data_IF_383973824122
#
_entry.id   IF_383973824122
#
_cell.length_a   1.000
_cell.length_b   1.000
_cell.length_c   1.000
_cell.angle_alpha   90.00
_cell.angle_beta   90.00
_cell.angle_gamma   90.00
#
_symmetry.space_group_name_H-M   'P 1'
#
loop_
_entity.id
_entity.type
_entity.pdbx_description
1 polymer ?
#
# COMPACT_ATOMS: atom_id res chain seq x y z
N UNK A 1 5.63 -81.15 -44.00
CA UNK A 1 4.50 -80.67 -43.55
C UNK A 1 4.33 -80.11 -42.41
N UNK A 2 3.49 -78.61 -42.93
CA UNK A 2 3.58 -77.09 -42.30
C UNK A 2 2.92 -77.07 -41.20
N UNK A 3 2.99 -75.88 -40.50
CA UNK A 3 2.44 -74.74 -39.94
C UNK A 3 1.48 -74.76 -38.63
N UNK A 4 1.59 -74.55 -37.55
CA UNK A 4 0.51 -73.22 -37.05
C UNK A 4 1.54 -72.43 -35.45
N UNK A 5 2.41 -71.37 -36.27
CA UNK A 5 1.90 -70.17 -34.60
C UNK A 5 0.66 -69.54 -34.69
N UNK A 6 -0.21 -70.22 -33.27
CA UNK A 6 -0.84 -68.81 -33.07
C UNK A 6 -0.49 -67.86 -32.55
N UNK A 7 -0.79 -66.59 -32.44
CA UNK A 7 -0.18 -65.05 -31.81
C UNK A 7 -1.74 -64.94 -31.27
N UNK A 8 -1.57 -64.93 -30.28
CA UNK A 8 -3.16 -64.43 -29.48
C UNK A 8 -2.76 -62.61 -29.19
N UNK A 9 -2.96 -61.93 -30.34
CA UNK A 9 -3.38 -60.40 -29.84
C UNK A 9 -4.39 -59.84 -28.75
N UNK A 10 -4.21 -59.62 -27.70
CA UNK A 10 -5.05 -59.29 -26.50
C UNK A 10 -5.84 -58.07 -27.00
N UNK A 11 -6.72 -57.64 -27.86
CA UNK A 11 -7.66 -56.93 -27.66
C UNK A 11 -8.40 -56.12 -26.25
N UNK A 12 -7.03 -55.51 -25.25
CA UNK A 12 -7.29 -55.05 -24.17
C UNK A 12 -6.96 -53.51 -23.87
N UNK A 13 -6.09 -53.01 -24.90
CA UNK A 13 -5.60 -51.34 -24.64
C UNK A 13 -7.31 -50.43 -24.65
N UNK A 14 -7.55 -50.44 -25.06
CA UNK A 14 -8.90 -49.29 -26.12
C UNK A 14 -9.89 -49.48 -24.63
N UNK A 15 -10.52 -50.37 -24.06
CA UNK A 15 -11.30 -49.53 -23.12
C UNK A 15 -11.12 -49.25 -21.67
N UNK A 16 -9.84 -49.71 -21.77
CA UNK A 16 -8.88 -49.16 -20.37
C UNK A 16 -9.26 -47.48 -20.45
N UNK A 17 -8.39 -46.98 -21.84
CA UNK A 17 -8.05 -45.69 -21.97
C UNK A 17 -9.33 -44.90 -22.18
N UNK A 18 -10.29 -45.38 -22.20
CA UNK A 18 -12.17 -44.17 -21.99
C UNK A 18 -12.30 -44.42 -20.69
N UNK A 19 -12.23 -45.19 -19.91
CA UNK A 19 -12.44 -44.82 -18.91
C UNK A 19 -11.89 -44.21 -17.83
N UNK A 20 -10.45 -43.87 -17.90
CA UNK A 20 -10.03 -42.83 -17.56
C UNK A 20 -9.95 -41.77 -18.27
N UNK A 21 -10.27 -41.54 -19.36
CA UNK A 21 -10.41 -40.55 -20.31
C UNK A 21 -11.89 -39.47 -19.53
N UNK A 22 -12.94 -40.74 -19.29
CA UNK A 22 -14.28 -39.83 -18.52
C UNK A 22 -13.93 -39.92 -17.01
N UNK A 23 -12.79 -40.33 -16.10
CA UNK A 23 -12.78 -39.84 -15.24
C UNK A 23 -12.30 -38.57 -14.85
N UNK A 24 -11.50 -38.28 -15.89
CA UNK A 24 -10.58 -36.92 -15.78
C UNK A 24 -11.86 -35.88 -16.04
N UNK A 25 -12.60 -35.84 -16.74
CA UNK A 25 -13.98 -34.98 -17.36
C UNK A 25 -14.46 -34.57 -16.23
N UNK A 26 -15.17 -35.68 -14.72
CA UNK A 26 -15.66 -35.28 -13.65
C UNK A 26 -14.86 -34.77 -13.04
N UNK A 27 -13.35 -34.57 -13.00
CA UNK A 27 -13.01 -33.52 -11.65
C UNK A 27 -13.09 -32.20 -11.62
N UNK A 28 -13.99 -32.00 -13.36
CA UNK A 28 -13.43 -30.16 -13.91
C UNK A 28 -14.93 -29.86 -13.02
N UNK A 29 -15.80 -29.44 -12.78
CA UNK A 29 -17.17 -29.99 -12.39
C UNK A 29 -17.56 -28.86 -10.73
N UNK A 30 -16.67 -29.12 -9.85
CA UNK A 30 -16.50 -28.20 -8.64
C UNK A 30 -16.25 -26.62 -8.48
N UNK A 31 -16.44 -25.92 -9.42
CA UNK A 31 -16.40 -24.21 -8.86
C UNK A 31 -17.69 -23.88 -8.25
N UNK A 32 -17.62 -24.39 -7.22
CA UNK A 32 -18.09 -23.75 -5.77
C UNK A 32 -17.64 -22.42 -5.67
N UNK A 33 -18.37 -21.57 -6.82
CA UNK A 33 -18.18 -19.78 -6.84
C UNK A 33 -18.16 -19.58 -5.49
N UNK A 34 -16.79 -19.28 -4.26
CA UNK A 34 -16.58 -18.88 -3.00
C UNK A 34 -17.65 -17.73 -3.42
N UNK A 35 -18.70 -17.21 -2.52
CA UNK A 35 -19.71 -16.33 -2.34
C UNK A 35 -18.53 -15.25 -1.94
N UNK A 36 -18.58 -14.29 -2.49
CA UNK A 36 -17.34 -12.52 -1.69
C UNK A 36 -18.30 -12.44 -0.70
N UNK A 37 -18.08 -12.45 0.38
CA UNK A 37 -18.90 -12.20 1.22
C UNK A 37 -18.43 -10.31 1.67
N UNK A 38 -19.58 -9.75 1.45
CA UNK A 38 -19.28 -8.85 1.48
C UNK A 38 -20.31 -7.95 2.67
N UNK A 39 -20.40 -8.80 3.76
CA UNK A 39 -21.16 -7.89 5.19
C UNK A 39 -20.19 -6.83 6.06
N UNK A 40 -18.74 -7.20 5.92
CA UNK A 40 -17.47 -6.08 6.06
C UNK A 40 -17.97 -4.94 5.08
N UNK A 41 -17.90 -4.75 4.38
CA UNK A 41 -18.59 -3.54 3.54
C UNK A 41 -19.31 -2.85 4.04
N UNK A 42 -20.78 -3.74 4.14
CA UNK A 42 -22.28 -2.78 4.48
C UNK A 42 -21.83 -2.91 5.81
N UNK A 43 -21.20 -3.32 6.90
CA UNK A 43 -21.40 -3.00 8.26
C UNK A 43 -19.79 -1.64 8.40
N UNK A 44 -19.03 -1.77 7.68
CA UNK A 44 -18.27 -0.24 7.08
C UNK A 44 -18.91 1.23 6.63
N UNK A 45 -20.65 0.56 6.35
CA UNK A 45 -21.19 1.66 5.90
C UNK A 45 -20.92 2.29 4.44
N UNK A 46 -20.74 0.97 4.05
CA UNK A 46 -20.56 1.16 2.13
C UNK A 46 -22.11 1.03 1.78
N UNK A 47 -22.42 2.56 0.42
CA UNK A 47 -24.04 2.34 -0.05
C UNK A 47 -23.74 0.82 -1.00
N UNK A 48 -24.80 0.06 -0.92
CA UNK A 48 -25.20 -0.88 -1.91
C UNK A 48 -24.67 -0.64 -3.65
N UNK A 49 -25.02 0.23 -3.83
CA UNK A 49 -24.66 0.53 -5.51
C UNK A 49 -23.19 0.31 -5.38
N UNK A 50 -22.10 0.97 -4.61
CA UNK A 50 -20.82 0.57 -4.32
C UNK A 50 -20.45 -0.94 -3.89
N UNK A 51 -21.09 -1.44 -3.54
CA UNK A 51 -20.99 -3.06 -3.02
C UNK A 51 -21.13 -3.73 -4.33
N UNK A 52 -22.16 -3.48 -5.80
CA UNK A 52 -22.39 -4.02 -6.33
C UNK A 52 -21.23 -3.76 -7.64
N UNK A 53 -20.57 -2.85 -7.91
CA UNK A 53 -19.86 -1.64 -8.60
C UNK A 53 -18.47 -3.10 -8.08
N UNK A 54 -18.29 -2.97 -7.06
CA UNK A 54 -16.91 -3.83 -6.21
C UNK A 54 -16.99 -5.43 -6.72
N UNK A 55 -18.29 -5.98 -7.06
CA UNK A 55 -18.48 -7.45 -7.40
C UNK A 55 -18.43 -7.66 -8.71
N UNK A 56 -18.51 -6.53 -9.85
CA UNK A 56 -18.08 -6.63 -10.71
C UNK A 56 -16.53 -6.59 -10.83
N UNK A 57 -15.67 -6.51 -10.11
CA UNK A 57 -14.61 -6.03 -10.01
C UNK A 57 -13.37 -7.52 -9.48
N UNK A 58 -14.84 -8.95 -9.50
CA UNK A 58 -13.92 -9.77 -8.90
C UNK A 58 -12.99 -9.49 -7.51
N UNK A 59 -13.68 -8.79 -6.85
CA UNK A 59 -13.12 -8.56 -5.55
C UNK A 59 -13.16 -9.94 -4.80
N UNK A 60 -11.83 -10.18 -3.79
CA UNK A 60 -11.34 -11.10 -2.91
C UNK A 60 -12.46 -11.25 -1.61
N UNK A 61 -12.45 -12.09 -1.02
CA UNK A 61 -12.49 -11.77 1.12
C UNK A 61 -11.91 -11.26 1.66
N UNK A 62 -10.27 -11.42 1.08
CA UNK A 62 -9.11 -10.49 1.82
C UNK A 62 -9.62 -9.27 1.48
N UNK A 63 -9.39 -9.18 0.16
CA UNK A 63 -9.13 -7.23 -0.52
C UNK A 63 -10.80 -6.86 -0.14
N UNK A 64 -11.75 -7.67 0.48
CA UNK A 64 -12.91 -7.06 1.07
C UNK A 64 -12.40 -6.57 2.29
N UNK A 65 -11.85 -7.40 3.39
CA UNK A 65 -11.46 -6.66 4.43
C UNK A 65 -10.46 -5.80 4.83
N UNK A 66 -9.93 -5.42 3.65
CA UNK A 66 -8.95 -4.73 3.60
C UNK A 66 -9.96 -2.97 3.13
N UNK A 67 -10.19 -3.28 2.25
CA UNK A 67 -11.34 -2.00 1.81
C UNK A 67 -12.18 -1.63 2.94
N UNK A 68 -12.74 -2.79 3.98
CA UNK A 68 -13.30 -2.49 4.91
C UNK A 68 -12.61 -1.08 5.84
N UNK A 69 -11.44 -1.79 6.32
CA UNK A 69 -10.67 -0.91 6.97
C UNK A 69 -10.35 -0.01 6.70
N UNK A 70 -10.15 0.21 5.15
CA UNK A 70 -10.23 1.90 4.46
C UNK A 70 -11.28 2.77 4.72
N UNK A 71 -12.44 2.39 4.55
CA UNK A 71 -13.84 2.63 4.63
C UNK A 71 -13.85 3.11 6.00
N UNK A 72 -13.78 2.31 7.07
CA UNK A 72 -14.17 2.62 8.39
C UNK A 72 -13.01 3.70 8.68
N UNK A 73 -11.70 3.85 7.88
CA UNK A 73 -11.30 5.12 8.53
C UNK A 73 -11.55 6.28 7.90
N UNK A 74 -12.77 6.23 6.73
CA UNK A 74 -13.29 7.57 6.16
C UNK A 74 -12.90 7.69 4.64
N UNK A 75 -12.27 6.77 4.16
CA UNK A 75 -11.95 6.78 2.67
C UNK A 75 -13.35 6.95 2.34
N UNK A 76 -13.71 7.60 0.96
CA UNK A 76 -14.82 7.46 0.33
C UNK A 76 -15.13 5.94 -0.45
N UNK A 77 -16.64 5.63 -0.69
CA UNK A 77 -16.86 4.94 -1.21
C UNK A 77 -16.19 4.73 -3.31
N UNK A 78 -16.05 5.67 -3.60
CA UNK A 78 -15.79 5.95 -4.74
C UNK A 78 -14.18 5.78 -4.63
N UNK A 79 -13.68 6.26 -4.02
CA UNK A 79 -12.16 5.80 -3.59
C UNK A 79 -11.82 4.49 -3.40
N UNK A 80 -12.60 3.58 -2.49
CA UNK A 80 -12.41 2.26 -2.44
C UNK A 80 -12.45 1.71 -3.52
N UNK A 81 -13.53 1.83 -4.82
CA UNK A 81 -13.60 1.67 -6.14
C UNK A 81 -12.30 1.96 -7.09
N UNK A 82 -11.78 3.39 -7.19
CA UNK A 82 -10.53 3.22 -7.31
C UNK A 82 -9.54 2.51 -7.16
N UNK A 83 -8.80 2.36 -6.05
CA UNK A 83 -8.05 1.74 -5.39
C UNK A 83 -8.55 0.34 -5.77
N UNK A 84 -8.93 -0.59 -6.13
CA UNK A 84 -9.57 -1.48 -6.72
C UNK A 84 -9.23 -1.87 -7.95
N UNK A 85 -9.05 -0.85 -8.74
CA UNK A 85 -9.11 -0.48 -10.38
C UNK A 85 -8.01 -0.17 -10.39
N UNK A 86 -7.24 0.13 -9.95
CA UNK A 86 -5.84 0.50 -9.71
C UNK A 86 -5.09 -0.96 -9.57
N UNK A 87 -5.24 -1.49 -8.39
CA UNK A 87 -4.99 -2.85 -7.63
C UNK A 87 -5.21 -4.20 -8.99
N UNK A 88 -5.97 -3.97 -9.80
CA UNK A 88 -6.90 -4.78 -10.81
C UNK A 88 -5.74 -4.36 -12.22
N UNK A 89 -5.21 -2.77 -12.50
CA UNK A 89 -4.67 -2.41 -13.52
C UNK A 89 -3.05 -2.53 -13.08
N UNK A 90 -2.58 -2.88 -12.08
CA UNK A 90 -1.00 -3.78 -11.69
C UNK A 90 -1.01 -5.27 -11.60
N UNK A 91 -2.37 -6.07 -11.97
CA UNK A 91 -2.60 -7.36 -11.65
C UNK A 91 -1.66 -7.81 -10.05
N UNK A 92 -2.40 -7.16 -9.21
CA UNK A 92 -1.84 -7.34 -7.50
C UNK A 92 -3.07 -7.15 -7.10
N UNK A 93 -3.52 -8.30 -6.02
CA UNK A 93 -4.66 -7.90 -5.04
C UNK A 93 -4.25 -6.89 -4.20
N UNK A 94 -5.42 -6.08 -3.65
CA UNK A 94 -5.21 -5.21 -2.81
C UNK A 94 -5.29 -5.47 -1.82
N UNK A 95 -4.30 -4.72 -0.66
CA UNK A 95 -3.88 -5.25 0.41
C UNK A 95 -2.96 -3.48 1.55
N UNK A 96 -3.85 -2.99 0.84
CA UNK A 96 -3.16 -1.24 1.90
C UNK A 96 -3.89 -0.95 2.55
N UNK A 97 -5.07 -1.86 2.48
CA UNK A 97 -6.12 -1.05 3.60
C UNK A 97 -5.91 -0.37 5.00
N UNK A 98 -5.17 -1.24 5.97
CA UNK A 98 -4.72 -0.94 7.24
C UNK A 98 -3.46 0.77 6.69
N UNK A 99 -3.21 0.25 6.14
CA UNK A 99 -1.98 1.59 5.24
C UNK A 99 -2.68 2.83 5.35
N UNK A 100 -3.63 2.53 4.25
CA UNK A 100 -4.79 3.77 3.97
C UNK A 100 -4.97 4.34 5.44
N UNK A 101 -5.80 3.27 6.06
CA UNK A 101 -6.37 3.86 7.45
C UNK A 101 -5.56 4.60 8.72
N UNK A 102 -3.98 4.15 8.66
CA UNK A 102 -3.28 4.62 9.46
C UNK A 102 -3.23 6.18 8.84
N UNK A 103 -2.66 6.17 7.38
CA UNK A 103 -2.51 7.84 7.07
C UNK A 103 -3.68 9.08 7.11
N UNK A 104 -5.28 8.11 6.78
CA UNK A 104 -6.17 9.18 7.35
C UNK A 104 -6.50 9.34 8.95
N UNK A 105 -6.11 8.58 10.08
CA UNK A 105 -5.76 8.51 11.08
C UNK A 105 -5.20 9.70 11.35
N UNK A 106 -3.89 9.32 10.82
CA UNK A 106 -2.81 10.70 11.19
C UNK A 106 -3.05 12.11 10.33
N UNK A 107 -4.03 11.64 9.96
CA UNK A 107 -4.78 13.22 9.30
C UNK A 107 -4.21 13.45 7.96
N UNK A 108 -4.14 12.68 7.28
CA UNK A 108 -3.57 12.34 5.80
C UNK A 108 -4.96 13.05 5.23
N UNK A 109 -5.04 13.67 3.82
CA UNK A 109 -5.92 14.05 2.83
C UNK A 109 -6.13 12.52 2.37
N UNK A 110 -7.54 12.48 2.15
CA UNK A 110 -8.11 10.99 0.96
C UNK A 110 -7.14 11.34 0.05
N UNK A 111 -7.01 12.47 -1.22
CA UNK A 111 -6.84 12.91 -2.46
C UNK A 111 -4.81 12.55 -2.28
N UNK A 112 -4.52 12.76 -0.89
CA UNK A 112 -3.09 12.32 -0.77
C UNK A 112 -3.27 10.51 -0.56
N UNK A 113 -3.56 10.66 0.16
CA UNK A 113 -3.76 8.70 -0.05
C UNK A 113 -4.30 7.93 -1.19
N UNK A 114 -4.74 8.68 -2.41
CA UNK A 114 -4.95 7.99 -3.81
C UNK A 114 -3.73 8.40 -4.51
N UNK A 115 -3.64 9.31 -4.12
CA UNK A 115 -1.73 9.86 -4.93
C UNK A 115 -0.80 9.10 -4.25
N UNK A 116 -0.85 8.60 -3.33
CA UNK A 116 0.32 7.51 -2.56
C UNK A 116 0.23 6.40 -3.36
N UNK A 117 -1.10 5.47 -3.37
CA UNK A 117 -1.57 4.84 -4.03
C UNK A 117 -1.20 4.68 -5.50
N UNK A 118 -1.31 5.92 -6.40
CA UNK A 118 -1.27 5.82 -7.71
C UNK A 118 0.65 5.70 -7.95
N UNK A 119 1.59 6.53 -6.87
CA UNK A 119 2.71 6.20 -7.34
C UNK A 119 3.76 4.95 -6.29
N UNK A 120 2.59 3.75 -5.78
CA UNK A 120 2.92 2.40 -5.51
C UNK A 120 3.75 3.14 -4.11
N UNK A 121 3.07 3.90 -3.48
CA UNK A 121 3.86 4.15 -2.05
C UNK A 121 3.13 3.96 -0.80
N UNK A 122 2.04 3.32 -1.04
CA UNK A 122 0.75 2.92 0.64
C UNK A 122 1.70 1.34 1.15
N UNK A 123 2.33 0.73 0.53
CA UNK A 123 3.09 0.07 0.97
C UNK A 123 4.19 -0.21 1.95
N UNK A 124 5.22 -0.55 1.78
CA UNK A 124 7.00 -0.19 2.72
C UNK A 124 6.73 1.55 2.95
N UNK A 125 6.68 2.22 2.06
CA UNK A 125 6.60 3.52 2.94
C UNK A 125 5.26 4.53 3.46
N UNK A 126 4.07 3.64 3.78
CA UNK A 126 3.26 4.23 4.43
C UNK A 126 3.28 4.73 6.00
N UNK A 127 4.35 3.67 6.42
CA UNK A 127 4.49 3.98 8.15
C UNK A 127 5.39 5.19 8.20
N UNK A 128 6.68 5.40 7.44
CA UNK A 128 6.96 6.90 7.03
C UNK A 128 6.03 8.18 6.82
N UNK A 129 5.24 7.78 5.70
CA UNK A 129 4.63 9.00 5.29
C UNK A 129 3.95 9.40 6.80
N UNK A 130 3.25 8.39 7.51
CA UNK A 130 2.73 8.80 8.61
C UNK A 130 3.27 9.22 9.70
N UNK A 131 4.28 8.64 10.10
CA UNK A 131 5.81 9.65 10.60
C UNK A 131 5.49 10.71 10.62
N UNK A 132 5.85 11.45 9.09
CA UNK A 132 6.16 12.73 8.42
C UNK A 132 4.71 13.53 8.91
N UNK A 133 4.19 12.38 8.83
CA UNK A 133 2.59 13.61 9.30
C UNK A 133 2.54 14.07 10.62
N UNK A 134 2.66 12.63 11.52
CA UNK A 134 2.82 12.90 12.96
C UNK A 134 4.31 14.20 13.20
N UNK A 135 5.18 14.52 12.34
CA UNK A 135 6.26 15.33 12.93
C UNK A 135 5.63 16.76 12.26
N UNK A 136 4.34 16.89 11.77
CA UNK A 136 3.60 17.91 11.67
C UNK A 136 3.71 18.28 9.90
N UNK A 137 4.38 17.69 8.92
CA UNK A 137 4.79 17.59 7.82
C UNK A 137 3.23 17.66 6.82
N UNK A 138 2.83 18.56 5.92
CA UNK A 138 1.94 18.72 4.95
C UNK A 138 1.43 17.39 3.83
N UNK A 139 0.68 17.46 3.61
CA UNK A 139 0.49 16.63 2.75
C UNK A 139 1.23 16.94 1.66
N UNK A 140 1.35 18.31 1.02
CA UNK A 140 2.95 18.86 0.06
C UNK A 140 3.90 18.17 0.16
N UNK A 141 4.81 18.09 1.16
CA UNK A 141 5.83 17.66 1.36
C UNK A 141 5.65 16.32 1.41
N UNK A 142 5.06 15.49 1.81
CA UNK A 142 5.00 14.16 2.00
C UNK A 142 4.58 13.34 0.43
N UNK A 143 3.88 14.23 -0.29
CA UNK A 143 3.56 13.65 -1.66
C UNK A 143 5.04 14.19 -2.75
N UNK A 144 6.15 15.17 -2.62
CA UNK A 144 6.71 15.84 -3.15
C UNK A 144 8.14 14.42 -3.02
N UNK A 145 8.22 14.08 -1.56
CA UNK A 145 9.30 13.22 -1.17
C UNK A 145 8.50 11.73 -1.67
N UNK A 146 7.15 11.00 -1.87
CA UNK A 146 6.80 10.32 -2.45
C UNK A 146 6.76 10.36 -3.54
N UNK A 147 6.65 11.27 -4.72
CA UNK A 147 7.38 11.25 -6.03
C UNK A 147 8.68 11.12 -6.32
N UNK A 148 9.00 12.01 -5.73
CA UNK A 148 10.70 11.73 -6.13
C UNK A 148 11.49 9.38 -5.79
N UNK A 149 10.78 9.17 -4.53
CA UNK A 149 10.83 8.03 -4.25
C UNK A 149 10.30 6.71 -5.28
N UNK A 150 9.42 6.93 -6.23
CA UNK A 150 8.87 6.43 -6.97
C UNK A 150 9.57 6.60 -8.61
N UNK A 151 10.31 7.69 -8.51
CA UNK A 151 11.12 7.76 -9.69
C UNK A 151 12.69 7.08 -9.38
N UNK A 152 13.32 6.53 -7.65
CA UNK A 152 13.97 5.72 -7.46
C UNK A 152 15.02 7.10 -7.28
N UNK A 153 14.65 8.37 -6.83
CA UNK A 153 15.72 9.64 -7.15
C UNK A 153 16.02 9.72 -5.32
N UNK A 154 17.16 9.77 -5.12
CA UNK A 154 17.74 10.60 -3.85
C UNK A 154 16.76 11.79 -3.14
N UNK A 155 16.30 11.50 -1.55
CA UNK A 155 15.41 11.75 -1.17
C UNK A 155 16.13 12.07 0.58
N UNK A 156 15.82 13.36 1.20
CA UNK A 156 16.50 13.56 2.39
C UNK A 156 15.86 12.35 3.04
N UNK A 157 16.24 12.26 4.43
CA UNK A 157 16.26 10.83 5.40
C UNK A 157 15.23 11.60 6.22
N UNK A 158 13.86 10.73 6.91
CA UNK A 158 12.74 11.45 7.86
C UNK A 158 13.85 12.61 9.00
N UNK A 159 14.88 11.92 8.97
CA UNK A 159 15.73 12.75 10.43
C UNK A 159 15.72 14.24 10.01
N UNK A 160 16.71 13.88 8.65
CA UNK A 160 16.96 15.58 8.22
C UNK A 160 15.52 16.99 7.71
N UNK A 161 14.64 16.18 7.53
CA UNK A 161 13.34 16.64 7.42
C UNK A 161 12.85 17.30 8.37
N UNK A 162 12.81 16.52 9.71
CA UNK A 162 12.82 16.96 10.81
C UNK A 162 13.51 18.09 11.46
N UNK A 163 15.04 17.93 11.15
CA UNK A 163 15.91 18.95 11.95
C UNK A 163 15.71 20.57 11.14
N UNK A 164 15.02 20.19 9.31
CA UNK A 164 14.88 21.41 8.63
C UNK A 164 13.31 21.99 9.32
N UNK A 165 12.71 21.26 9.68
CA UNK A 165 11.47 21.88 10.28
C UNK A 165 11.78 22.84 11.42
N UNK A 166 12.58 21.65 12.54
CA UNK A 166 12.77 22.33 13.67
C UNK A 166 13.89 23.50 13.56
N UNK A 167 14.47 24.07 12.41
CA UNK A 167 15.38 24.76 12.46
C UNK A 167 14.21 26.12 11.64
N UNK A 168 13.15 25.85 11.47
CA UNK A 168 12.00 26.74 11.17
C UNK A 168 11.91 27.05 9.73
N UNK A 169 12.62 25.62 8.82
CA UNK A 169 12.19 26.12 7.73
C UNK A 169 10.58 25.66 7.75
N UNK A 170 10.06 26.50 6.12
CA UNK A 170 8.45 26.54 5.76
C UNK A 170 8.32 24.85 5.09
N UNK A 171 7.14 24.58 5.45
CA UNK A 171 7.17 23.06 4.20
C UNK A 171 7.06 23.69 2.86
N UNK A 172 6.74 24.94 2.58
CA UNK A 172 6.92 25.53 1.24
C UNK A 172 8.51 25.16 0.95
N UNK A 173 8.97 25.69 1.16
CA UNK A 173 10.90 25.36 1.17
C UNK A 173 11.58 24.26 1.43
N UNK A 174 11.01 23.62 2.45
CA UNK A 174 11.07 21.83 2.72
C UNK A 174 10.82 20.87 1.22
N UNK A 175 9.43 21.53 0.68
CA UNK A 175 8.89 20.69 -0.58
C UNK A 175 10.09 21.28 -1.87
N UNK A 176 10.35 22.34 -1.79
CA UNK A 176 11.25 23.10 -3.04
C UNK A 176 12.61 22.32 -3.15
N UNK A 177 13.12 22.10 -2.07
CA UNK A 177 14.19 21.51 -1.24
C UNK A 177 14.60 20.15 -2.09
N UNK A 178 13.07 19.54 -1.34
CA UNK A 178 13.20 18.23 -1.93
C UNK A 178 12.84 17.83 -3.54
N UNK A 179 11.89 18.15 -3.93
CA UNK A 179 12.07 18.48 -5.23
C UNK A 179 13.09 18.48 -5.72
N UNK A 180 13.52 19.77 -5.94
CA UNK A 180 15.22 19.92 -6.56
C UNK A 180 16.12 19.39 -6.31
N UNK A 181 15.96 18.01 -5.18
CA UNK A 181 17.04 17.15 -5.00
C UNK A 181 18.21 17.68 -3.81
N UNK A 182 17.85 18.59 -3.17
CA UNK A 182 18.71 19.05 -2.07
C UNK A 182 19.57 17.48 -1.13
N UNK A 183 20.44 17.60 -0.97
CA UNK A 183 21.22 16.25 -0.86
C UNK A 183 21.65 16.73 0.89
N UNK A 184 21.66 15.85 1.40
CA UNK A 184 21.90 15.34 3.24
C UNK A 184 23.06 16.72 3.28
N UNK A 185 24.29 16.96 2.74
CA UNK A 185 25.14 17.99 3.18
C UNK A 185 24.67 19.19 2.81
N UNK A 186 24.14 19.40 2.18
CA UNK A 186 23.37 20.63 1.62
C UNK A 186 22.49 21.24 2.46
N UNK A 187 21.21 20.26 2.83
CA UNK A 187 20.35 20.49 3.62
C UNK A 187 21.16 20.96 5.54
N UNK A 188 21.80 20.11 5.61
CA UNK A 188 23.18 20.20 7.05
C UNK A 188 23.41 21.65 7.11
N UNK A 189 24.14 21.93 5.46
CA UNK A 189 24.39 23.02 5.76
C UNK A 189 24.02 24.12 6.08
N UNK A 190 22.84 24.24 4.80
CA UNK A 190 21.38 25.03 5.30
C UNK A 190 21.72 25.66 6.94
N UNK A 191 20.72 24.39 7.36
CA UNK A 191 20.62 24.56 9.12
C UNK A 191 21.56 24.77 9.69
N UNK A 192 22.88 25.02 9.18
CA UNK A 192 23.87 25.24 10.18
C UNK A 192 23.76 26.77 10.13
N UNK A 193 23.93 27.18 8.95
CA UNK A 193 24.10 28.64 8.53
C UNK A 193 23.11 29.27 9.40
N UNK A 194 21.52 28.33 9.14
CA UNK A 194 20.65 29.03 10.19
C UNK A 194 20.54 29.35 11.36
N UNK A 195 21.25 28.25 12.15
CA UNK A 195 21.23 28.30 13.46
C UNK A 195 22.08 29.17 13.98
N UNK A 196 23.09 29.24 13.77
CA UNK A 196 24.31 30.47 13.63
C UNK A 196 23.59 31.46 13.65
N UNK A 197 22.73 32.02 12.45
CA UNK A 197 22.17 33.37 12.09
C UNK A 197 21.41 33.90 13.54
N UNK A 198 20.07 32.63 13.79
CA UNK A 198 19.56 32.58 15.00
C UNK A 198 19.80 33.28 16.62
N UNK A 199 21.41 33.17 16.56
CA UNK A 199 22.13 33.36 17.65
C UNK A 199 22.12 32.47 18.63
N UNK A 200 22.59 30.77 18.31
CA UNK A 200 22.70 29.77 19.01
C UNK A 200 21.98 30.01 20.39
N UNK A 201 20.96 29.87 20.46
CA UNK A 201 20.25 29.36 21.72
C UNK A 201 20.16 28.09 21.51
N UNK A 202 21.34 27.02 22.03
CA UNK A 202 20.93 25.33 22.27
C UNK A 202 20.20 25.16 24.03
N UNK A 203 18.92 25.05 23.26
CA UNK A 203 17.93 24.57 24.62
C UNK A 203 19.16 23.72 25.74
N UNK A 204 19.39 24.27 26.69
CA UNK A 204 19.94 23.92 28.21
C UNK A 204 18.76 23.01 28.61
N UNK A 205 19.17 21.93 28.98
CA UNK A 205 17.91 20.65 29.37
C UNK A 205 19.14 20.85 31.11
N UNK A 206 18.17 21.62 31.90
CA UNK A 206 18.44 21.74 33.31
C UNK A 206 18.03 20.69 33.78
N UNK A 207 18.83 19.77 33.81
CA UNK A 207 18.57 18.44 34.91
C UNK A 207 18.14 19.18 36.30
N UNK A 208 16.90 18.98 36.91
CA UNK A 208 16.90 19.01 38.18
C UNK A 208 17.29 17.71 38.75
N UNK A 209 18.24 17.88 39.23
CA UNK A 209 18.75 17.21 40.30
C UNK A 209 17.80 16.98 41.22
N UNK A 210 17.35 15.71 41.71
CA UNK A 210 16.40 15.20 42.76
C UNK A 210 17.83 15.06 43.96
N UNK A 211 18.14 15.93 45.10
CA UNK A 211 18.52 15.23 46.31
C UNK A 211 17.57 14.83 47.12
N UNK A 212 18.01 13.71 47.78
CA UNK A 212 17.48 12.85 48.25
C UNK A 212 17.46 13.37 49.94
N UNK A 213 17.00 13.45 50.83
CA UNK A 213 16.67 13.36 51.72
C UNK A 213 15.77 12.32 52.45
#
# INVERSE_FOLDING_TARGET
MPLLIQRQVSKRPRLLLGLLLASLLLLSACKRGLQTDTAPLDQAGMWFNSVSELRTLNVSNAEIGELAKARQAGLSDLSCINLIKLARSRKKPFADGQSIADLLSAGSSEQTVLELAHLNQLGLWAGQAQALRFAGFSDNVILAVARRRSQNLPVLSGERLGELRNAGVSDAAIQDMVQNGVTEEQALHYITQRQQAAGGHGFVYQGRGHTKR
#
